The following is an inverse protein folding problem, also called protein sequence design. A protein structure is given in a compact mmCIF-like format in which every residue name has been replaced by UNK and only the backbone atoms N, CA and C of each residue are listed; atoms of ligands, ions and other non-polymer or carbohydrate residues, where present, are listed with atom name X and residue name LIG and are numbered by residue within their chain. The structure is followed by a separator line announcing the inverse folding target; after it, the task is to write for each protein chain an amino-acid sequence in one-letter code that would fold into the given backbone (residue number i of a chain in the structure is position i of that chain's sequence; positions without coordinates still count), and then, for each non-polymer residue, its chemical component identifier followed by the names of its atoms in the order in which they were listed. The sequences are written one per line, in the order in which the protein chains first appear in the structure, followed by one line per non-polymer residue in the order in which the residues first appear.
data_IF_445990119302
#
_entry.id   IF_445990119302
#
_cell.length_a   1.000
_cell.length_b   1.000
_cell.length_c   1.000
_cell.angle_alpha   90.00
_cell.angle_beta   90.00
_cell.angle_gamma   90.00
#
_symmetry.space_group_name_H-M   'P 1'
#
loop_
_entity.id
_entity.type
_entity.pdbx_description
1 polymer ?
#
# COMPACT_ATOMS: atom_id res chain seq x y z
N UNK A 1 13.56 -22.34 1.51
CA UNK A 1 12.73 -21.48 0.25
C UNK A 1 11.76 -22.30 -0.39
N UNK A 2 10.65 -22.64 0.82
CA UNK A 2 9.01 -23.45 0.67
C UNK A 2 8.29 -22.73 -0.44
N UNK A 3 7.40 -23.22 -1.38
CA UNK A 3 6.68 -23.08 -2.49
C UNK A 3 5.10 -22.95 -1.59
N UNK A 4 5.20 -22.64 -0.53
CA UNK A 4 4.42 -22.31 -0.06
C UNK A 4 3.52 -20.80 0.38
N UNK A 5 4.28 -19.65 0.30
CA UNK A 5 4.00 -18.55 0.14
C UNK A 5 2.97 -17.93 -0.92
N UNK A 6 3.40 -18.53 -2.17
CA UNK A 6 3.07 -18.36 -3.27
C UNK A 6 1.71 -18.98 -3.34
N UNK A 7 1.42 -20.08 -2.48
CA UNK A 7 -0.16 -20.87 -2.58
C UNK A 7 -1.21 -19.96 -1.48
N UNK A 8 -0.45 -19.37 -0.14
CA UNK A 8 -1.24 -18.85 0.82
C UNK A 8 -2.26 -18.06 -0.03
N UNK A 9 -1.65 -17.00 -1.03
CA UNK A 9 -2.46 -15.95 -1.99
C UNK A 9 -3.17 -16.49 -2.49
N UNK A 10 -3.44 -17.65 -3.25
CA UNK A 10 -4.46 -18.37 -3.74
C UNK A 10 -5.70 -18.51 -2.98
N UNK A 11 -5.25 -19.31 -1.50
CA UNK A 11 -6.43 -19.42 -1.27
C UNK A 11 -7.10 -18.79 -0.14
N UNK A 12 -6.65 -17.13 -0.03
CA UNK A 12 -6.74 -15.98 0.61
C UNK A 12 -7.74 -15.05 -0.60
N UNK A 13 -7.65 -15.59 -1.62
CA UNK A 13 -8.26 -14.67 -2.51
C UNK A 13 -9.73 -16.09 -2.46
N UNK A 14 -9.79 -17.23 -2.39
CA UNK A 14 -11.34 -17.82 -1.87
C UNK A 14 -11.73 -17.97 -0.86
N UNK A 15 -11.01 -17.38 0.23
CA UNK A 15 -11.51 -17.16 1.57
C UNK A 15 -12.08 -15.91 1.62
N UNK A 16 -11.32 -14.75 1.07
CA UNK A 16 -11.74 -13.53 1.22
C UNK A 16 -13.21 -13.04 0.57
N UNK A 17 -13.80 -13.83 -0.36
CA UNK A 17 -14.49 -13.43 -1.32
C UNK A 17 -16.09 -14.11 -0.15
N UNK A 18 -15.89 -15.16 0.93
CA UNK A 18 -16.79 -15.56 1.51
C UNK A 18 -17.17 -14.04 3.17
N UNK A 19 -16.95 -13.36 3.52
CA UNK A 19 -16.51 -12.48 4.53
C UNK A 19 -15.90 -11.04 4.03
N UNK A 20 -15.99 -9.98 3.26
CA UNK A 20 -15.56 -8.66 2.60
C UNK A 20 -14.84 -7.95 3.59
N UNK A 21 -13.89 -8.05 4.59
CA UNK A 21 -12.97 -7.92 5.10
C UNK A 21 -12.24 -8.63 6.37
N UNK A 22 -11.85 -9.54 6.16
CA UNK A 22 -11.14 -10.41 6.92
C UNK A 22 -9.79 -10.39 6.09
N UNK A 23 -9.05 -9.83 7.71
CA UNK A 23 -7.52 -9.99 6.93
C UNK A 23 -6.67 -11.25 7.20
N UNK A 24 -5.67 -11.98 6.41
CA UNK A 24 -5.01 -12.71 6.99
C UNK A 24 -3.66 -12.90 7.67
N UNK A 25 -3.08 -13.89 8.47
CA UNK A 25 -2.01 -13.48 9.74
C UNK A 25 -1.33 -12.65 9.61
N UNK A 26 -1.18 -11.84 8.46
CA UNK A 26 -0.23 -11.05 8.07
C UNK A 26 -1.18 -9.67 8.10
N UNK A 27 -2.12 -9.44 8.11
CA UNK A 27 -3.03 -8.49 8.61
C UNK A 27 -3.66 -8.03 7.11
N UNK A 28 -2.98 -8.80 5.57
CA UNK A 28 -3.47 -8.42 5.00
C UNK A 28 -4.84 -8.90 4.28
N UNK A 29 -5.55 -7.56 3.66
CA UNK A 29 -6.53 -7.64 3.22
C UNK A 29 -7.00 -8.47 1.91
N UNK A 30 -7.96 -9.15 0.75
CA UNK A 30 -7.58 -9.22 -0.82
C UNK A 30 -7.57 -8.05 -1.65
N UNK A 31 -7.48 -6.51 -0.65
CA UNK A 31 -7.33 -5.28 -1.83
C UNK A 31 -5.64 -5.36 -1.64
N UNK A 32 -5.17 -5.82 -0.42
CA UNK A 32 -3.76 -5.96 -0.85
C UNK A 32 -2.75 -6.67 -1.45
N UNK A 33 -3.92 -8.27 -1.58
CA UNK A 33 -3.20 -9.17 -2.13
C UNK A 33 -3.27 -8.64 -4.08
N UNK A 34 -4.42 -8.06 -3.97
CA UNK A 34 -4.80 -7.61 -5.60
C UNK A 34 -3.95 -6.59 -5.97
N UNK A 35 -3.64 -5.32 -5.01
CA UNK A 35 -2.41 -4.77 -5.34
C UNK A 35 -1.45 -5.17 -5.56
N UNK A 36 -0.74 -6.03 -4.63
CA UNK A 36 0.54 -6.70 -4.65
C UNK A 36 0.42 -7.72 -6.14
N UNK A 37 -0.24 -7.91 -6.31
CA UNK A 37 -0.95 -8.87 -7.33
C UNK A 37 -0.58 -7.93 -8.86
N UNK A 38 -0.92 -6.94 -8.62
CA UNK A 38 -0.93 -6.08 -10.20
C UNK A 38 -2.46 -6.24 -10.70
N UNK A 39 -3.52 -6.97 -9.71
CA UNK A 39 -4.18 -7.17 -10.32
C UNK A 39 -5.70 -5.72 -10.61
N UNK A 40 -5.62 -5.03 -10.96
CA UNK A 40 -6.15 -4.09 -11.43
C UNK A 40 -8.04 -4.71 -11.54
N UNK A 41 -8.40 -4.88 -12.80
CA UNK A 41 -9.54 -5.52 -12.36
C UNK A 41 -10.01 -6.02 -10.69
N UNK A 42 -9.12 -6.80 -9.93
CA UNK A 42 -9.68 -7.37 -9.10
C UNK A 42 -9.66 -6.25 -7.62
N UNK A 43 -8.76 -5.08 -7.89
CA UNK A 43 -9.07 -4.05 -7.01
C UNK A 43 -9.93 -3.00 -7.67
N UNK A 44 -10.43 -2.80 -8.14
CA UNK A 44 -11.87 -2.06 -8.77
C UNK A 44 -12.75 -2.82 -8.50
N UNK A 45 -13.15 -4.40 -8.78
CA UNK A 45 -14.19 -5.19 -7.81
C UNK A 45 -13.94 -5.28 -6.88
N UNK A 46 -13.21 -5.12 -5.84
CA UNK A 46 -13.36 -5.03 -4.51
C UNK A 46 -13.43 -4.41 -3.73
N UNK A 47 -13.11 -2.75 -4.32
CA UNK A 47 -13.62 -1.49 -3.83
C UNK A 47 -15.04 -1.00 -4.48
N UNK A 48 -15.46 -1.79 -5.32
CA UNK A 48 -16.88 -1.42 -5.65
C UNK A 48 -17.57 -2.26 -4.73
N UNK A 49 -17.22 -3.55 -3.91
CA UNK A 49 -17.91 -4.20 -3.19
C UNK A 49 -17.48 -3.23 -2.30
N UNK A 50 -17.23 -2.47 -1.44
CA UNK A 50 -16.66 -1.75 -0.65
C UNK A 50 -15.86 -2.24 -0.18
N UNK A 51 -14.88 -2.54 -0.15
CA UNK A 51 -13.52 -2.68 0.42
C UNK A 51 -12.84 -1.58 0.83
N UNK A 52 -12.46 -1.82 2.27
CA UNK A 52 -11.76 -0.91 2.72
C UNK A 52 -10.04 -0.26 2.03
N UNK A 53 -9.83 0.83 1.67
CA UNK A 53 -9.08 1.44 0.68
C UNK A 53 -7.88 1.98 1.45
N UNK A 54 -8.34 2.57 2.71
CA UNK A 54 -7.36 2.39 3.84
C UNK A 54 -6.81 1.12 5.30
N UNK A 55 -7.33 0.02 4.71
CA UNK A 55 -6.83 -1.02 4.94
C UNK A 55 -5.47 -1.06 5.33
N UNK A 56 -4.90 -1.14 6.67
CA UNK A 56 -3.95 -1.44 6.86
C UNK A 56 -3.27 -2.82 7.83
N UNK A 57 -2.25 -3.27 6.85
CA UNK A 57 -1.55 -4.78 6.90
C UNK A 57 -0.92 -4.37 8.48
N UNK A 58 -0.47 -5.68 8.96
CA UNK A 58 -0.01 -6.00 10.18
C UNK A 58 1.43 -4.82 10.38
N UNK A 59 2.10 -4.82 9.92
CA UNK A 59 3.01 -3.84 8.99
C UNK A 59 2.83 -2.17 9.61
N UNK A 60 2.25 -1.88 8.70
CA UNK A 60 1.19 -0.45 8.67
C UNK A 60 1.11 -0.47 7.52
N UNK A 61 1.48 -1.40 6.15
CA UNK A 61 1.90 -1.37 4.42
C UNK A 61 -0.20 -0.90 4.59
N UNK A 62 -0.70 -0.27 3.50
CA UNK A 62 -1.92 -0.23 2.81
C UNK A 62 -1.54 -1.12 1.43
N UNK A 63 -2.73 -1.07 0.67
CA UNK A 63 -2.43 -1.38 -0.79
C UNK A 63 -1.71 -0.73 -1.73
N UNK A 64 -1.46 0.41 -1.22
CA UNK A 64 -0.62 1.49 -1.49
C UNK A 64 0.76 1.33 -1.84
N UNK A 65 0.94 0.58 -0.96
CA UNK A 65 2.43 0.68 -0.24
C UNK A 65 2.92 -0.70 -1.19
N UNK A 66 2.08 -1.87 -1.41
CA UNK A 66 1.92 -2.73 -1.95
C UNK A 66 2.12 -3.16 -3.34
N UNK A 67 1.61 -2.36 -4.03
CA UNK A 67 1.40 -1.93 -5.17
C UNK A 67 2.89 -1.13 -5.61
N UNK A 68 3.00 0.29 -4.74
CA UNK A 68 4.44 0.65 -5.23
C UNK A 68 5.58 -0.13 -5.41
N UNK A 69 5.47 -0.96 -4.29
CA UNK A 69 7.13 -2.08 -4.30
C UNK A 69 7.05 -2.41 -5.22
N UNK A 70 5.67 -3.76 -5.90
CA UNK A 70 5.68 -3.80 -7.08
C UNK A 70 6.20 -3.83 -7.96
N UNK A 71 5.99 -2.11 -8.10
CA UNK A 71 6.05 -1.70 -9.53
C UNK A 71 4.76 -1.45 -10.52
N UNK A 72 3.71 -1.26 -10.03
CA UNK A 72 2.40 -2.11 -10.79
C UNK A 72 1.95 -0.31 -11.03
N UNK A 73 2.56 0.40 -12.05
CA UNK A 73 1.90 1.51 -12.29
C UNK A 73 0.03 1.52 -12.73
N UNK A 74 -0.18 1.21 -13.35
CA UNK A 74 -1.92 0.68 -13.23
C UNK A 74 -2.58 1.08 -12.28
N UNK A 75 -2.00 0.21 -11.29
CA UNK A 75 -2.83 -0.32 -9.88
C UNK A 75 -2.73 1.00 -8.83
N UNK A 76 -1.70 1.20 -8.79
CA UNK A 76 -1.09 2.82 -8.33
C UNK A 76 -2.30 4.10 -8.84
N UNK A 77 -2.30 3.69 -10.06
CA UNK A 77 -3.24 4.66 -10.69
C UNK A 77 -4.50 4.78 -10.21
N UNK A 78 -4.83 3.52 -10.07
CA UNK A 78 -6.54 3.22 -9.74
C UNK A 78 -6.82 3.41 -8.26
N UNK A 79 -5.84 3.08 -7.45
CA UNK A 79 -5.67 3.01 -5.95
C UNK A 79 -6.17 4.76 -5.79
N UNK A 80 -5.45 5.67 -6.55
CA UNK A 80 -5.30 6.72 -6.53
C UNK A 80 -6.59 7.71 -7.08
N UNK A 81 -6.92 6.98 -7.65
CA UNK A 81 -8.21 7.46 -8.71
C UNK A 81 -9.38 7.40 -7.58
N UNK A 82 -9.35 5.98 -6.76
CA UNK A 82 -10.26 6.11 -5.26
C UNK A 82 -10.58 6.69 -4.38
N UNK A 83 -8.96 7.40 -4.28
CA UNK A 83 -8.69 8.24 -3.12
C UNK A 83 -7.87 7.55 -1.95
N UNK A 84 -7.13 6.74 -2.59
CA UNK A 84 -5.69 6.27 -1.61
C UNK A 84 -4.98 7.20 -1.42
N UNK A 85 -4.55 7.02 0.58
CA UNK A 85 -3.52 8.65 0.76
C UNK A 85 -2.29 7.90 0.65
N UNK A 86 -1.40 8.35 0.08
CA UNK A 86 -0.09 8.74 -0.56
C UNK A 86 0.82 8.86 0.56
N UNK A 87 0.46 9.43 2.09
CA UNK A 87 1.19 9.95 2.76
C UNK A 87 1.31 9.32 4.17
N UNK A 88 0.31 8.04 3.93
CA UNK A 88 -0.02 6.83 5.27
C UNK A 88 1.92 6.16 5.25
N UNK A 89 2.35 6.29 6.40
CA UNK A 89 3.21 5.88 6.85
C UNK A 89 3.26 4.32 7.41
N UNK A 90 3.99 3.34 6.94
CA UNK A 90 4.19 1.86 7.52
C UNK A 90 4.86 2.30 8.68
N UNK A 91 4.80 0.80 9.45
CA UNK A 91 5.83 0.55 11.04
C UNK A 91 7.21 1.03 10.55
N UNK A 92 7.79 1.20 9.57
CA UNK A 92 9.02 1.48 8.74
C UNK A 92 9.31 2.91 9.38
N UNK A 93 8.17 3.83 9.12
CA UNK A 93 7.94 5.48 8.96
C UNK A 93 8.38 5.24 7.25
N UNK A 94 8.27 4.53 6.18
CA UNK A 94 8.42 4.57 5.01
C UNK A 94 6.74 5.01 4.19
N UNK A 95 6.21 5.93 3.08
CA UNK A 95 5.18 5.99 2.46
C UNK A 95 5.70 5.40 1.57
N UNK A 96 4.43 5.21 0.67
CA UNK A 96 4.03 4.20 -0.50
C UNK A 96 5.44 4.73 -1.62
N UNK A 97 5.54 5.99 -1.66
CA UNK A 97 6.99 6.82 -2.44
C UNK A 97 8.24 5.82 -2.59
N UNK A 98 8.49 5.96 -0.87
CA UNK A 98 9.74 5.47 -0.17
C UNK A 98 9.94 3.85 -1.12
N UNK A 99 8.80 3.08 -0.98
CA UNK A 99 8.98 1.86 -1.02
C UNK A 99 8.69 1.38 -3.25
N UNK A 100 8.92 2.61 -3.43
CA UNK A 100 8.46 2.41 -5.09
C UNK A 100 9.65 2.31 -5.41
N UNK A 101 9.53 1.07 -6.89
CA UNK A 101 10.32 0.55 -7.17
C UNK A 101 10.90 1.31 -8.36
N UNK A 102 9.75 2.06 -8.59
CA UNK A 102 10.14 2.67 -10.46
C UNK A 102 9.81 4.14 -9.97
N UNK A 103 10.59 4.89 -10.37
CA UNK A 103 10.92 6.32 -10.16
C UNK A 103 9.53 7.11 -10.42
N UNK A 104 9.38 6.36 -12.25
CA UNK A 104 7.76 6.79 -12.53
C UNK A 104 6.46 6.74 -11.51
N UNK A 105 6.74 5.78 -10.43
CA UNK A 105 5.77 5.39 -9.76
C UNK A 105 5.96 6.14 -8.31
N UNK A 106 7.25 6.30 -8.03
CA UNK A 106 7.33 7.69 -7.25
C UNK A 106 7.27 8.84 -7.50
N UNK A 107 7.47 9.31 -8.86
CA UNK A 107 6.38 10.59 -9.14
C UNK A 107 4.53 10.99 -8.86
N UNK A 108 4.08 9.43 -9.41
CA UNK A 108 2.89 9.68 -8.93
C UNK A 108 2.63 9.23 -7.90
N UNK A 109 2.67 9.19 -6.56
CA UNK A 109 2.74 9.31 -5.32
C UNK A 109 3.66 10.82 -4.43
N UNK A 110 3.67 11.71 -5.64
CA UNK A 110 4.53 12.54 -4.95
C UNK A 110 3.56 13.33 -3.75
N UNK A 111 3.93 13.22 -2.45
CA UNK A 111 3.17 13.91 -1.44
C UNK A 111 3.12 15.75 -2.13
N UNK A 112 2.07 16.21 -2.19
CA UNK A 112 2.35 17.98 -2.28
C UNK A 112 3.39 18.38 -1.20
N UNK A 113 4.47 18.61 -1.87
CA UNK A 113 5.19 18.93 -0.50
C UNK A 113 4.76 19.78 0.55
N UNK A 114 5.03 19.90 1.58
CA UNK A 114 4.39 20.57 2.59
C UNK A 114 5.33 21.90 2.67
N UNK A 115 5.30 23.03 2.43
CA UNK A 115 5.12 24.48 2.38
C UNK A 115 5.75 24.58 4.07
N UNK A 116 7.25 23.57 4.69
CA UNK A 116 7.41 23.82 5.66
C UNK A 116 8.95 24.87 5.42
N UNK A 117 8.31 26.27 5.36
CA UNK A 117 9.22 27.04 5.64
C UNK A 117 9.19 26.88 7.11
N UNK A 118 10.68 27.11 7.81
CA UNK A 118 11.12 27.20 8.87
C UNK A 118 10.79 26.09 9.72
N UNK A 119 11.90 25.21 9.66
CA UNK A 119 12.55 25.16 11.21
C UNK A 119 14.32 24.97 10.79
N UNK A 120 14.65 26.47 10.54
CA UNK A 120 15.96 26.59 11.75
C UNK A 120 15.48 26.86 13.50
N UNK A 121 15.71 25.68 14.05
CA UNK A 121 15.95 25.53 15.26
C UNK A 121 17.03 24.79 15.31
N UNK A 122 17.96 25.24 15.45
CA UNK A 122 19.39 25.56 16.65
C UNK A 122 19.72 24.04 17.12
N UNK A 123 20.55 23.52 17.70
CA UNK A 123 21.68 23.58 18.47
C UNK A 123 22.58 22.42 18.58
N UNK A 124 23.66 23.07 18.08
CA UNK A 124 24.89 23.11 18.56
C UNK A 124 25.04 22.05 19.97
N UNK A 125 25.85 21.00 19.93
CA UNK A 125 26.83 20.62 21.57
C UNK A 125 26.47 19.84 22.61
N UNK A 126 26.88 19.02 22.36
CA UNK A 126 27.97 18.65 23.90
C UNK A 126 29.24 17.89 23.56
N UNK A 127 30.57 18.47 24.05
CA UNK A 127 31.56 18.12 24.47
C UNK A 127 32.27 16.51 24.01
#
# INVERSE_FOLDING_TARGET
MTSDDLYAGMTALHHAAKRGNEEDDFGLTPLHWAAYGGHTGCVWLLLDKGADIYARAKNGDTALHKAAWRGNKATVQHLLEWGADVTVKNDESKIPMDLARETEIAAMLQPEMPDDGDSDDDAELSD
#
